data_IF_771153227310
#
_entry.id   IF_771153227310
#
_cell.length_a   1.000
_cell.length_b   1.000
_cell.length_c   1.000
_cell.angle_alpha   90.00
_cell.angle_beta   90.00
_cell.angle_gamma   90.00
#
_symmetry.space_group_name_H-M   'P 1'
#
loop_
_entity.id
_entity.type
_entity.pdbx_description
1 polymer ?
#
# COMPACT_ATOMS: atom_id res chain seq x y z
N UNK A 1 2.25 1.99 9.76
CA UNK A 1 3.04 3.12 9.44
C UNK A 1 4.51 2.53 9.39
N UNK A 2 5.40 1.49 9.02
CA UNK A 2 6.44 1.13 8.89
C UNK A 2 7.11 2.15 8.14
N UNK A 3 7.03 3.13 7.33
CA UNK A 3 7.40 4.11 6.50
C UNK A 3 8.14 5.35 6.90
N UNK A 4 7.84 5.11 8.28
CA UNK A 4 8.32 6.03 9.49
C UNK A 4 9.76 5.41 9.84
N UNK A 5 9.87 4.46 10.29
CA UNK A 5 11.27 3.60 10.57
C UNK A 5 11.75 2.67 9.59
N UNK A 6 11.56 2.82 7.82
CA UNK A 6 12.31 2.33 7.41
C UNK A 6 14.07 2.30 6.87
N UNK A 7 14.21 3.84 7.89
CA UNK A 7 15.64 3.98 7.85
C UNK A 7 16.22 3.31 8.87
N UNK A 8 15.75 3.10 10.57
CA UNK A 8 16.17 2.64 11.03
C UNK A 8 16.02 1.05 11.40
N UNK A 9 15.05 0.57 10.27
CA UNK A 9 14.95 -0.95 10.28
C UNK A 9 16.26 -1.46 9.33
N UNK A 10 15.83 -0.83 8.18
CA UNK A 10 17.70 -0.95 7.15
C UNK A 10 19.09 -0.94 8.25
N UNK A 11 19.10 0.13 9.16
CA UNK A 11 20.27 0.29 9.87
C UNK A 11 20.48 -0.82 11.07
N UNK A 12 19.60 -1.57 11.75
CA UNK A 12 19.33 -2.49 12.07
C UNK A 12 19.43 -4.22 11.72
N UNK A 13 18.91 -4.12 10.47
CA UNK A 13 18.71 -5.16 9.60
C UNK A 13 19.23 -5.07 8.22
N UNK A 14 20.26 -4.45 7.91
CA UNK A 14 21.23 -4.46 6.94
C UNK A 14 20.63 -5.43 5.65
N UNK A 15 20.44 -6.54 5.82
CA UNK A 15 20.35 -7.76 4.97
C UNK A 15 18.82 -8.00 5.03
N UNK A 16 18.01 -7.17 5.59
CA UNK A 16 16.21 -7.90 5.35
C UNK A 16 15.62 -7.34 4.26
N UNK A 17 14.86 -8.19 3.51
CA UNK A 17 14.47 -7.10 2.21
C UNK A 17 13.47 -6.52 2.52
N UNK A 18 13.27 -5.17 2.24
CA UNK A 18 12.48 -4.17 2.25
C UNK A 18 11.47 -4.20 0.99
N UNK A 19 10.37 -4.65 1.40
CA UNK A 19 9.16 -4.38 0.20
C UNK A 19 8.24 -3.05 0.19
N UNK A 20 8.19 -2.68 -0.78
CA UNK A 20 7.15 -1.26 -1.07
C UNK A 20 6.19 -1.41 -1.72
N UNK A 21 5.15 -1.29 -1.27
CA UNK A 21 3.65 -1.65 -2.17
C UNK A 21 2.86 -0.35 -2.71
N UNK A 22 3.36 -0.04 -3.67
CA UNK A 22 2.47 1.55 -4.19
C UNK A 22 0.92 0.95 -4.52
N UNK A 23 0.06 2.29 -4.50
CA UNK A 23 -1.20 2.59 -4.73
C UNK A 23 -1.59 3.49 -5.09
N UNK A 24 -2.49 3.44 -6.00
CA UNK A 24 -3.22 4.98 -5.89
C UNK A 24 -3.79 5.89 -4.67
N UNK A 25 -3.15 7.18 -4.66
CA UNK A 25 -3.46 7.77 -3.21
C UNK A 25 -4.75 7.90 -2.74
N UNK A 26 -5.51 8.14 -4.25
CA UNK A 26 -7.15 8.28 -3.61
C UNK A 26 -7.55 6.79 -3.27
N UNK A 27 -7.26 5.87 -4.12
CA UNK A 27 -8.00 4.26 -3.74
C UNK A 27 -7.00 4.09 -2.11
N UNK A 28 -6.15 4.63 -1.75
CA UNK A 28 -5.74 4.19 -0.50
C UNK A 28 -5.94 5.17 0.42
N UNK A 29 -6.39 6.25 0.05
CA UNK A 29 -7.49 7.46 1.17
C UNK A 29 -8.68 6.89 1.45
N UNK A 30 -9.67 6.31 0.09
CA UNK A 30 -10.82 5.82 0.49
C UNK A 30 -11.36 4.53 1.27
N UNK A 31 -10.21 3.64 0.67
CA UNK A 31 -9.79 2.20 1.55
C UNK A 31 -9.43 2.73 3.27
N UNK A 32 -8.51 3.65 3.31
CA UNK A 32 -8.05 4.02 4.98
C UNK A 32 -9.19 4.60 5.74
N UNK A 33 -10.40 5.88 4.59
CA UNK A 33 -11.55 5.78 5.40
C UNK A 33 -12.78 5.54 5.80
N UNK A 34 -13.07 4.47 4.80
CA UNK A 34 -13.79 3.37 5.14
C UNK A 34 -13.70 2.37 6.02
N UNK A 35 -12.76 2.13 6.40
CA UNK A 35 -12.18 1.33 7.62
C UNK A 35 -12.21 1.80 9.00
N UNK A 36 -13.18 1.14 9.66
CA UNK A 36 -13.28 1.80 11.14
C UNK A 36 -11.88 1.21 12.06
N UNK A 37 -11.12 2.04 11.84
CA UNK A 37 -9.86 1.70 12.89
C UNK A 37 -10.11 2.20 14.69
N UNK A 38 -9.98 1.01 15.64
CA UNK A 38 -10.60 0.37 16.62
C UNK A 38 -9.23 1.68 17.34
N UNK A 39 -10.08 2.45 18.27
CA UNK A 39 -9.04 3.72 18.84
C UNK A 39 -8.40 3.25 19.97
N UNK A 40 -8.18 2.15 20.23
CA UNK A 40 -7.38 1.27 21.26
C UNK A 40 -6.13 1.75 21.43
N UNK A 41 -5.66 1.90 19.90
CA UNK A 41 -4.03 2.45 20.26
C UNK A 41 -3.51 4.10 19.58
N UNK A 42 -4.33 4.25 19.73
CA UNK A 42 -4.26 6.03 19.09
C UNK A 42 -3.68 5.82 17.63
N UNK A 43 -3.08 7.17 16.90
CA UNK A 43 -2.22 7.26 15.91
C UNK A 43 -2.86 7.36 14.48
N UNK A 44 -4.57 6.99 14.55
CA UNK A 44 -5.11 6.65 13.49
C UNK A 44 -6.15 7.51 12.66
N UNK A 45 -6.19 8.61 13.77
CA UNK A 45 -6.95 9.98 13.90
C UNK A 45 -7.61 10.23 12.74
N UNK A 46 -6.27 10.47 11.51
CA UNK A 46 -5.74 11.13 10.40
C UNK A 46 -7.07 10.41 9.25
N UNK A 47 -7.41 8.97 9.59
CA UNK A 47 -8.15 8.51 8.80
C UNK A 47 -9.91 8.60 9.21
N UNK A 48 -10.27 9.27 10.03
CA UNK A 48 -11.75 9.78 10.45
C UNK A 48 -11.75 11.17 9.28
N UNK A 49 -10.60 12.02 8.79
CA UNK A 49 -11.03 13.57 8.05
C UNK A 49 -9.99 13.23 7.33
N UNK A 50 -10.85 13.75 6.03
CA UNK A 50 -10.51 13.82 4.63
C UNK A 50 -8.98 14.27 4.44
N UNK A 51 -9.08 15.69 5.04
CA UNK A 51 -7.75 16.05 4.80
C UNK A 51 -6.66 16.13 5.42
N UNK A 52 -6.86 15.65 6.69
CA UNK A 52 -5.65 14.78 7.16
C UNK A 52 -5.07 13.63 6.76
N UNK A 53 -6.20 12.99 6.08
CA UNK A 53 -5.94 11.59 5.73
C UNK A 53 -4.78 12.22 4.33
N UNK A 54 -5.00 13.07 3.35
CA UNK A 54 -4.71 13.56 2.15
C UNK A 54 -2.78 14.37 3.03
N UNK A 55 -2.93 14.65 4.49
CA UNK A 55 -1.90 15.09 4.78
C UNK A 55 -1.07 13.87 5.44
N UNK A 56 -1.52 12.88 5.52
CA UNK A 56 -0.94 11.54 6.12
C UNK A 56 -0.03 10.71 4.88
N UNK A 57 -0.71 10.98 3.53
CA UNK A 57 -0.51 10.59 2.70
C UNK A 57 0.70 11.38 1.82
N UNK A 58 0.78 12.54 1.59
CA UNK A 58 1.59 13.21 1.17
C UNK A 58 2.90 13.06 2.82
N UNK A 59 3.04 13.07 3.85
CA UNK A 59 4.04 12.98 4.77
C UNK A 59 4.77 11.22 4.59
N UNK A 60 3.61 10.42 4.09
CA UNK A 60 4.39 9.14 3.53
C UNK A 60 5.36 8.98 2.15
N UNK A 61 4.58 10.02 1.12
CA UNK A 61 5.46 10.01 -0.38
C UNK A 61 7.03 10.86 -0.12
N UNK A 62 6.73 12.02 1.20
CA UNK A 62 7.82 12.59 1.29
C UNK A 62 9.06 11.90 1.47
N UNK A 63 8.55 10.84 2.67
CA UNK A 63 9.37 10.03 3.21
C UNK A 63 9.88 9.33 2.27
N UNK A 64 9.36 8.30 1.55
CA UNK A 64 9.28 7.31 0.84
C UNK A 64 10.85 7.71 -0.43
N UNK A 65 10.37 9.27 -0.79
CA UNK A 65 11.07 9.88 -1.76
C UNK A 65 12.94 10.12 -0.79
N UNK A 66 12.50 10.37 0.23
CA UNK A 66 13.65 10.69 0.91
C UNK A 66 14.73 9.07 1.28
N UNK A 67 13.97 7.91 1.41
CA UNK A 67 14.88 6.73 1.64
C UNK A 67 15.21 6.49 0.20
N UNK A 68 14.57 6.43 -0.82
CA UNK A 68 14.89 6.59 -2.58
C UNK A 68 15.95 7.11 -2.07
N UNK A 69 16.23 8.38 -2.01
CA UNK A 69 17.47 9.28 -2.10
C UNK A 69 18.40 9.05 -1.20
N UNK A 70 18.55 8.42 -0.18
CA UNK A 70 19.68 8.09 0.57
C UNK A 70 20.06 6.39 0.06
N UNK A 71 19.07 6.10 -0.52
CA UNK A 71 19.83 4.47 -0.85
C UNK A 71 19.17 3.40 -0.11
N UNK A 72 18.57 3.48 0.43
CA UNK A 72 17.94 2.98 1.64
C UNK A 72 17.35 1.61 -0.17
N UNK A 73 17.91 0.24 0.37
CA UNK A 73 17.14 -1.05 -1.02
C UNK A 73 16.09 -1.38 -0.44
N UNK A 74 15.13 -1.32 -1.76
CA UNK A 74 13.66 -2.32 -1.49
C UNK A 74 13.30 -2.46 -2.77
N UNK A 75 12.52 -3.78 -3.13
CA UNK A 75 11.92 -3.00 -4.06
C UNK A 75 10.41 -2.99 -4.03
N UNK A 76 10.11 -2.42 -5.46
CA UNK A 76 8.86 -1.47 -5.18
C UNK A 76 7.95 -2.06 -6.39
N UNK A 77 6.64 -2.14 -6.42
CA UNK A 77 6.14 -2.15 -7.28
C UNK A 77 4.43 -1.85 -7.55
N UNK A 78 3.43 -1.66 -8.21
CA UNK A 78 2.31 -1.25 -8.12
C UNK A 78 1.57 -2.58 -7.49
N UNK A 79 0.28 -2.21 -6.34
CA UNK A 79 -0.65 -3.20 -6.12
C UNK A 79 -1.56 -3.52 -7.65
N UNK A 80 -1.97 -2.81 -8.31
CA UNK A 80 -2.73 -2.63 -9.95
C UNK A 80 -1.94 -3.85 -10.75
N UNK A 81 -0.14 -3.63 -10.40
CA UNK A 81 0.47 -4.66 -10.88
C UNK A 81 0.54 -6.04 -10.33
N UNK A 82 0.98 -6.21 -9.22
CA UNK A 82 0.39 -7.47 -8.91
C UNK A 82 -0.90 -7.94 -8.75
N UNK A 83 -2.01 -7.33 -8.68
CA UNK A 83 -3.24 -7.74 -9.29
C UNK A 83 -3.38 -8.10 -11.14
N UNK A 84 -3.13 -7.37 -11.98
CA UNK A 84 -2.65 -8.01 -13.12
C UNK A 84 -1.66 -9.27 -13.32
N UNK A 85 -0.79 -9.08 -12.74
CA UNK A 85 0.42 -10.45 -13.11
C UNK A 85 0.80 -10.88 -11.72
N UNK A 86 -0.42 -11.11 -11.27
CA UNK A 86 -0.08 -11.87 -9.96
C UNK A 86 1.27 -12.70 -9.85
N UNK A 87 1.40 -13.92 -10.57
CA UNK A 87 2.63 -14.84 -10.80
C UNK A 87 3.70 -14.15 -11.29
N UNK A 88 3.84 -13.44 -11.73
CA UNK A 88 4.64 -12.84 -12.15
C UNK A 88 5.45 -11.87 -10.94
N UNK A 89 4.53 -11.04 -10.67
CA UNK A 89 5.25 -10.04 -9.57
C UNK A 89 5.37 -10.76 -8.21
N UNK A 90 4.43 -11.77 -7.56
CA UNK A 90 4.28 -12.53 -6.63
C UNK A 90 6.40 -13.34 -6.90
N UNK A 91 6.33 -14.00 -7.79
CA UNK A 91 7.80 -14.42 -8.21
C UNK A 91 9.19 -13.71 -8.05
N UNK A 92 8.74 -12.99 -8.43
CA UNK A 92 9.87 -11.41 -8.17
C UNK A 92 10.29 -11.39 -6.94
N UNK A 93 8.98 -11.21 -5.80
CA UNK A 93 9.23 -10.41 -4.94
C UNK A 93 9.39 -11.85 -4.16
N UNK A 94 9.21 -12.98 -4.21
CA UNK A 94 9.80 -14.17 -3.43
C UNK A 94 11.06 -14.47 -3.77
N UNK A 95 11.64 -14.37 -5.05
CA UNK A 95 13.04 -14.17 -5.33
C UNK A 95 13.66 -13.09 -4.59
N UNK A 96 13.22 -12.12 -4.33
CA UNK A 96 13.96 -10.97 -3.97
C UNK A 96 14.10 -11.10 -2.56
N UNK A 97 13.05 -12.20 -1.94
CA UNK A 97 13.33 -12.05 -0.38
C UNK A 97 14.27 -13.61 -0.40
N UNK A 98 14.57 -14.16 -1.46
CA UNK A 98 15.55 -15.39 -1.37
C UNK A 98 15.16 -16.93 -0.74
N UNK A 99 13.56 -16.38 -1.11
CA UNK A 99 13.00 -17.96 -1.01
C UNK A 99 12.81 -18.28 -1.81
N UNK A 100 12.53 -19.76 -2.07
CA UNK A 100 12.07 -20.76 -3.25
C UNK A 100 10.39 -20.13 -3.66
N UNK A 101 10.35 -20.76 -4.81
CA UNK A 101 9.07 -20.47 -5.57
C UNK A 101 7.99 -21.79 -4.88
N UNK A 102 6.70 -21.69 -4.34
CA UNK A 102 6.03 -22.56 -3.67
C UNK A 102 4.50 -21.89 -5.06
N UNK A 103 4.01 -23.37 -5.43
CA UNK A 103 2.63 -23.09 -5.99
C UNK A 103 1.65 -22.79 -5.96
N UNK A 104 1.72 -23.22 -4.51
CA UNK A 104 0.86 -22.98 -3.40
C UNK A 104 0.40 -20.97 -2.80
N UNK A 105 1.87 -20.09 -3.26
CA UNK A 105 1.48 -19.13 -3.01
C UNK A 105 0.13 -18.73 -3.71
N UNK A 106 0.04 -18.67 -4.40
CA UNK A 106 -1.05 -18.04 -5.91
C UNK A 106 -2.68 -18.51 -4.98
N UNK A 107 -2.52 -19.87 -4.20
CA UNK A 107 -4.06 -20.08 -3.52
C UNK A 107 -3.68 -19.97 -2.24
N UNK A 108 -3.28 -18.10 -1.92
CA UNK A 108 -2.84 -18.16 -0.33
C UNK A 108 -4.71 -18.07 0.22
N UNK A 109 -5.61 -17.45 -0.61
CA UNK A 109 -6.92 -17.65 0.30
C UNK A 109 -7.65 -18.76 0.54
N UNK A 110 -6.84 -19.96 0.11
CA UNK A 110 -7.41 -21.53 0.35
C UNK A 110 -6.57 -21.87 1.74
N UNK A 111 -5.56 -21.12 2.45
CA UNK A 111 -5.29 -20.88 3.63
C UNK A 111 -6.25 -20.89 4.72
N UNK A 112 -5.90 -21.45 5.63
CA UNK A 112 -7.11 -21.52 7.07
C UNK A 112 -6.26 -20.51 8.42
N UNK A 113 -5.30 -19.96 7.75
CA UNK A 113 -4.31 -18.95 9.11
C UNK A 113 -5.19 -17.82 9.46
N UNK A 114 -5.09 -17.63 10.93
CA UNK A 114 -5.91 -16.78 11.82
C UNK A 114 -5.18 -15.52 11.08
N UNK A 115 -6.35 -14.77 10.57
CA UNK A 115 -5.81 -12.88 10.44
C UNK A 115 -6.42 -12.49 11.17
N UNK A 116 -5.37 -11.51 11.71
CA UNK A 116 -6.21 -10.29 12.75
C UNK A 116 -6.18 -8.88 12.49
N UNK A 117 -6.18 -8.98 10.93
CA UNK A 117 -6.04 -7.56 10.76
C UNK A 117 -7.70 -7.10 9.78
N UNK A 118 -7.63 -5.99 9.36
CA UNK A 118 -8.99 -5.31 9.00
C UNK A 118 -9.08 -6.17 7.74
N UNK A 119 -8.49 -6.60 6.65
CA UNK A 119 -8.36 -7.32 5.65
C UNK A 119 -8.92 -8.70 6.02
N UNK A 120 -9.02 -8.86 7.05
CA UNK A 120 -9.75 -10.31 7.18
C UNK A 120 -10.60 -11.11 6.42
N UNK A 121 -11.90 -10.27 5.81
CA UNK A 121 -12.33 -10.99 4.56
C UNK A 121 -12.38 -11.09 3.44
N UNK A 122 -10.94 -10.15 3.27
CA UNK A 122 -10.55 -9.88 1.55
C UNK A 122 -9.55 -10.85 1.34
N UNK A 123 -8.79 -11.47 2.06
CA UNK A 123 -7.44 -12.33 2.16
C UNK A 123 -8.52 -13.68 2.01
N UNK A 124 -9.17 -13.97 2.01
CA UNK A 124 -10.27 -14.64 2.22
C UNK A 124 -10.70 -15.12 0.62
N UNK A 125 -10.60 -14.12 -0.33
CA UNK A 125 -11.06 -14.42 -1.71
C UNK A 125 -9.77 -14.52 -2.37
N UNK A 126 -9.88 -14.64 -3.64
CA UNK A 126 -9.01 -14.64 -4.65
C UNK A 126 -8.62 -13.16 -4.83
N UNK A 127 -7.72 -13.08 -5.44
CA UNK A 127 -7.37 -11.65 -5.75
C UNK A 127 -7.77 -11.18 -6.56
N UNK A 128 -8.96 -9.45 -7.01
CA UNK A 128 -9.81 -9.09 -7.33
C UNK A 128 -9.41 -7.85 -8.12
N UNK A 129 -9.40 -7.39 -9.27
CA UNK A 129 -9.45 -6.32 -9.81
C UNK A 129 -10.16 -4.99 -9.29
N UNK A 130 -11.38 -4.79 -8.51
CA UNK A 130 -12.82 -4.17 -8.49
C UNK A 130 -12.36 -3.57 -7.73
N UNK A 131 -11.02 -3.58 -7.02
CA UNK A 131 -10.19 -2.15 -6.05
C UNK A 131 -9.32 -1.26 -6.66
N UNK A 132 -9.29 -1.49 -7.94
CA UNK A 132 -8.31 -0.30 -8.73
C UNK A 132 -9.27 0.57 -9.21
N UNK A 133 -9.03 1.93 -8.89
CA UNK A 133 -10.18 3.34 -9.42
C UNK A 133 -10.85 3.36 -8.82
N UNK A 134 -11.49 2.54 -7.28
CA UNK A 134 -12.94 2.40 -6.62
C UNK A 134 -13.02 3.88 -6.50
N UNK A 135 -11.90 4.46 -5.96
CA UNK A 135 -11.77 5.75 -5.94
C UNK A 135 -13.09 7.09 -6.92
N UNK A 136 -13.22 6.65 -8.38
CA UNK A 136 -13.72 7.59 -9.32
C UNK A 136 -15.37 7.10 -8.91
N UNK A 137 -15.76 6.55 -8.29
CA UNK A 137 -17.19 6.22 -7.85
C UNK A 137 -17.63 6.81 -6.27
N UNK A 138 -16.39 7.78 -6.02
CA UNK A 138 -16.66 8.65 -4.88
C UNK A 138 -15.82 10.01 -5.13
N UNK A 139 -15.61 10.21 -6.34
CA UNK A 139 -14.69 11.35 -6.64
C UNK A 139 -15.03 12.67 -5.94
N UNK A 140 -16.70 13.24 -5.72
CA UNK A 140 -17.48 14.35 -5.50
C UNK A 140 -17.20 14.46 -3.46
N UNK A 141 -17.31 13.11 -2.66
CA UNK A 141 -17.10 13.09 -1.76
C UNK A 141 -15.60 13.18 -1.27
N UNK A 142 -15.00 12.23 -2.09
CA UNK A 142 -13.19 12.39 -1.80
C UNK A 142 -12.56 13.81 -2.16
N UNK A 143 -13.08 14.56 -2.92
CA UNK A 143 -12.45 16.37 -3.27
C UNK A 143 -11.76 16.94 -2.29
N UNK A 144 -12.19 17.17 -0.69
CA UNK A 144 -11.56 17.82 0.56
C UNK A 144 -10.29 17.07 0.33
N UNK A 145 -10.03 15.73 0.06
CA UNK A 145 -8.68 14.60 0.29
C UNK A 145 -8.07 14.44 -0.65
N UNK A 146 -8.61 14.99 -2.38
CA UNK A 146 -7.88 15.13 -3.44
C UNK A 146 -7.32 16.29 -3.90
N UNK A 147 -8.24 17.66 -3.62
CA UNK A 147 -7.73 18.77 -3.38
C UNK A 147 -6.47 18.68 -2.42
N UNK A 148 -6.60 18.29 -1.54
CA UNK A 148 -5.36 18.48 -0.38
C UNK A 148 -3.87 17.67 -0.43
N UNK A 149 -3.92 16.93 -1.75
CA UNK A 149 -2.94 15.95 -2.18
C UNK A 149 -1.64 17.01 -3.00
N UNK A 150 -0.71 16.80 -2.04
CA UNK A 150 0.25 17.28 -3.05
C UNK A 150 0.74 17.00 -5.00
N UNK A 151 0.66 17.91 -5.52
CA UNK A 151 0.42 17.88 -6.74
C UNK A 151 1.29 16.53 -7.42
N UNK A 152 2.60 16.56 -6.99
CA UNK A 152 3.64 15.54 -6.91
C UNK A 152 3.32 14.21 -6.68
N UNK A 153 2.57 13.76 -5.98
CA UNK A 153 2.09 12.40 -5.36
C UNK A 153 0.77 11.79 -6.48
N UNK A 154 -0.29 13.11 -7.21
CA UNK A 154 -0.90 12.75 -8.13
C UNK A 154 -0.17 12.37 -9.02
N UNK A 155 0.66 13.46 -9.90
CA UNK A 155 1.45 13.30 -11.20
C UNK A 155 2.22 12.05 -10.98
N UNK A 156 2.87 11.23 -9.83
CA UNK A 156 3.45 10.04 -10.12
C UNK A 156 2.61 9.01 -10.02
N UNK A 157 1.57 9.02 -9.05
CA UNK A 157 0.49 8.25 -9.55
C UNK A 157 -0.56 8.00 -10.49
N UNK A 158 -0.90 9.22 -11.45
CA UNK A 158 -1.43 8.76 -12.62
C UNK A 158 -1.02 7.84 -13.87
N UNK A 159 -1.86 7.04 -14.18
CA UNK A 159 -0.57 5.93 -15.36
C UNK A 159 -1.18 7.07 -16.34
N UNK A 160 -0.03 7.36 -17.43
CA UNK A 160 0.13 7.64 -18.69
C UNK A 160 -0.84 6.52 -19.45
N UNK A 161 -1.80 6.84 -19.48
CA UNK A 161 -3.17 5.97 -20.49
C UNK A 161 -3.31 4.55 -20.41
N UNK A 162 -4.19 4.10 -19.30
CA UNK A 162 -4.70 3.06 -19.07
C UNK A 162 -6.04 2.62 -19.79
#
# INVERSE_FOLDING_TARGET
HNFVNVGLIHRIFPDSPIIHVMRDPRDNGLSNFQQNFGAKFGGMGFAFDLEHLANEINNYWRLMKHWRKIGVPMIEFWYEDLVNEQEVISKALINYCGLQWEEDILEFHKLKRRVKTASVGQVRNKMYKSSAQKWRNYEELLKPMIDALDTSVVEFYEPDDY
#
